data_IF_826696999356
#
_entry.id   IF_826696999356
#
_cell.length_a   1.000
_cell.length_b   1.000
_cell.length_c   1.000
_cell.angle_alpha   90.00
_cell.angle_beta   90.00
_cell.angle_gamma   90.00
#
_symmetry.space_group_name_H-M   'P 1'
#
loop_
_entity.id
_entity.type
_entity.pdbx_description
1 polymer ?
#
# COMPACT_ATOMS: atom_id res chain seq x y z
N UNK A 1 6.73 19.81 5.81
CA UNK A 1 7.09 19.98 7.19
C UNK A 1 5.67 20.00 7.77
N UNK A 2 4.50 20.63 7.56
CA UNK A 2 3.20 20.42 7.82
C UNK A 2 2.46 19.11 7.69
N UNK A 3 2.65 18.48 6.51
CA UNK A 3 2.09 17.08 6.05
C UNK A 3 2.81 16.22 7.07
N UNK A 4 4.44 16.44 7.03
CA UNK A 4 5.43 15.35 8.00
C UNK A 4 4.56 14.62 9.75
N UNK A 5 4.26 16.01 10.56
CA UNK A 5 4.13 16.41 11.50
C UNK A 5 2.50 15.56 11.30
N UNK A 6 1.12 15.54 10.36
CA UNK A 6 0.50 15.09 10.79
C UNK A 6 0.19 13.66 9.79
N UNK A 7 0.89 13.45 9.15
CA UNK A 7 1.46 12.01 8.93
C UNK A 7 1.58 10.66 10.09
N UNK A 8 2.61 11.88 11.14
CA UNK A 8 3.36 11.07 11.93
C UNK A 8 1.66 10.58 13.34
N UNK A 9 1.50 12.10 13.30
CA UNK A 9 0.41 11.38 14.44
C UNK A 9 -0.69 10.68 13.90
N UNK A 10 -1.40 10.93 12.36
CA UNK A 10 -1.88 9.98 12.23
C UNK A 10 -1.45 8.39 11.98
N UNK A 11 -0.35 8.03 11.66
CA UNK A 11 0.37 6.58 12.24
C UNK A 11 0.62 6.33 13.17
N UNK A 12 0.53 7.17 14.15
CA UNK A 12 0.67 6.94 15.69
C UNK A 12 -0.81 6.76 16.19
N UNK A 13 -1.52 7.12 15.57
CA UNK A 13 -3.30 7.31 16.06
C UNK A 13 -3.49 5.52 15.58
N UNK A 14 -3.18 5.33 14.15
CA UNK A 14 -3.43 3.78 13.34
C UNK A 14 -2.67 2.68 14.41
N UNK A 15 -1.66 3.09 14.55
CA UNK A 15 -0.62 2.31 15.29
C UNK A 15 -1.35 2.08 17.26
N UNK A 16 -1.82 3.59 17.68
CA UNK A 16 -2.37 2.67 19.17
C UNK A 16 -4.07 1.94 18.97
N UNK A 17 -4.47 2.59 17.87
CA UNK A 17 -6.21 1.69 17.54
C UNK A 17 -5.92 0.61 17.10
N UNK A 18 -4.93 0.12 16.37
CA UNK A 18 -4.65 -1.13 15.87
C UNK A 18 -4.06 -1.88 16.90
N UNK A 19 -2.95 -1.86 17.70
CA UNK A 19 -2.48 -2.58 18.99
C UNK A 19 -3.44 -2.71 19.75
N UNK A 20 -4.21 -2.32 20.40
CA UNK A 20 -5.68 -2.56 21.13
C UNK A 20 -6.52 -2.85 20.44
N UNK A 21 -7.16 -3.12 19.40
CA UNK A 21 -7.90 -3.66 18.64
C UNK A 21 -7.54 -5.37 18.78
N UNK A 22 -6.48 -5.23 18.21
CA UNK A 22 -5.95 -6.33 17.81
C UNK A 22 -5.57 -7.87 18.93
N UNK A 23 -5.04 -6.53 20.12
CA UNK A 23 -4.62 -7.39 20.81
C UNK A 23 -6.27 -7.81 22.11
N UNK A 24 -7.48 -6.83 21.93
CA UNK A 24 -8.45 -7.61 22.49
C UNK A 24 -9.27 -8.58 21.38
N UNK A 25 -8.79 -8.83 20.38
CA UNK A 25 -9.58 -9.77 19.11
C UNK A 25 -8.54 -10.70 19.39
N UNK A 26 -7.16 -10.83 19.56
CA UNK A 26 -6.35 -12.07 20.07
C UNK A 26 -6.95 -12.50 21.18
N UNK A 27 -7.10 -12.11 22.57
CA UNK A 27 -7.72 -12.19 23.67
C UNK A 27 -8.74 -13.05 23.77
N UNK A 28 -9.69 -12.52 22.82
CA UNK A 28 -11.41 -12.90 22.96
C UNK A 28 -11.24 -13.94 22.02
N UNK A 29 -10.44 -13.74 20.85
CA UNK A 29 -10.33 -14.78 19.71
C UNK A 29 -9.79 -16.63 20.78
N UNK A 30 -9.01 -16.31 21.83
CA UNK A 30 -8.71 -17.22 22.47
C UNK A 30 -9.16 -17.83 23.79
N UNK A 31 -10.18 -16.77 24.01
CA UNK A 31 -11.21 -17.57 25.17
C UNK A 31 -11.76 -18.24 24.06
N UNK A 32 -12.80 -17.78 22.95
CA UNK A 32 -14.31 -18.52 22.92
C UNK A 32 -13.61 -19.66 21.64
N UNK A 33 -12.14 -19.72 21.71
CA UNK A 33 -11.51 -21.11 20.55
C UNK A 33 -12.13 -20.70 18.88
N UNK A 34 -12.37 -19.10 18.81
CA UNK A 34 -12.91 -18.75 17.43
C UNK A 34 -11.60 -18.47 16.34
N UNK A 35 -11.33 -19.07 15.79
CA UNK A 35 -10.05 -19.07 14.73
C UNK A 35 -10.30 -17.80 13.62
N UNK A 36 -11.83 -17.53 13.19
CA UNK A 36 -11.52 -16.28 12.18
C UNK A 36 -11.55 -14.67 13.06
N UNK A 37 -11.53 -15.16 14.40
CA UNK A 37 -11.23 -13.43 15.05
C UNK A 37 -9.66 -14.03 15.73
N UNK A 38 -9.06 -14.53 16.13
CA UNK A 38 -7.73 -15.15 15.86
C UNK A 38 -6.83 -14.62 15.10
N UNK A 39 -7.69 -14.93 13.82
CA UNK A 39 -6.67 -14.72 12.88
C UNK A 39 -6.75 -12.79 12.21
N UNK A 40 -8.35 -12.06 12.62
CA UNK A 40 -8.31 -10.70 12.92
C UNK A 40 -7.41 -10.07 13.76
N UNK A 41 -7.51 -10.97 14.83
CA UNK A 41 -6.51 -9.97 15.87
C UNK A 41 -4.57 -10.11 15.18
N UNK A 42 -4.28 -11.31 15.07
CA UNK A 42 -3.09 -11.19 13.91
C UNK A 42 -2.83 -10.41 13.20
N UNK A 43 -3.59 -10.45 12.08
CA UNK A 43 -3.57 -9.43 11.04
C UNK A 43 -3.39 -8.08 11.94
N UNK A 44 -4.45 -7.94 12.30
CA UNK A 44 -4.42 -6.55 13.00
C UNK A 44 -2.99 -5.73 13.84
N UNK A 45 -2.42 -7.06 14.21
CA UNK A 45 -1.31 -6.88 14.82
C UNK A 45 0.19 -6.90 14.37
N UNK A 46 0.12 -7.60 13.13
CA UNK A 46 0.99 -7.33 12.47
C UNK A 46 1.32 -6.03 11.35
N UNK A 47 -0.21 -5.72 10.78
CA UNK A 47 -0.39 -4.36 11.04
C UNK A 47 0.23 -3.28 11.55
N UNK A 48 -0.23 -3.37 12.74
CA UNK A 48 0.45 -1.66 13.24
C UNK A 48 1.62 -2.02 14.04
N UNK A 49 2.42 -3.58 13.62
CA UNK A 49 3.80 -3.69 14.01
C UNK A 49 4.59 -3.36 12.53
N UNK A 50 4.16 -3.20 11.39
CA UNK A 50 4.48 -2.48 9.84
C UNK A 50 4.51 -1.41 10.03
N UNK A 51 3.39 -0.51 10.69
CA UNK A 51 2.61 1.10 10.89
C UNK A 51 4.31 1.54 11.56
N UNK A 52 4.51 0.66 12.58
CA UNK A 52 5.19 1.07 13.36
C UNK A 52 7.12 1.02 12.83
N UNK A 53 6.92 0.25 12.19
CA UNK A 53 8.55 -0.08 11.15
C UNK A 53 8.20 1.24 9.54
N UNK A 54 7.07 1.33 9.42
CA UNK A 54 7.05 2.47 8.11
C UNK A 54 6.83 4.11 9.11
N UNK A 55 6.79 4.26 10.14
CA UNK A 55 6.63 5.23 10.79
C UNK A 55 8.48 5.37 10.90
N UNK A 56 9.25 4.63 11.33
CA UNK A 56 10.49 4.55 11.75
C UNK A 56 11.23 5.03 10.20
N UNK A 57 10.83 4.29 9.25
CA UNK A 57 11.70 4.26 7.65
C UNK A 57 11.10 5.85 7.37
N UNK A 58 10.07 6.18 7.47
CA UNK A 58 9.40 7.87 6.85
C UNK A 58 10.29 8.91 7.80
N UNK A 59 11.21 8.39 8.89
CA UNK A 59 11.78 9.24 9.08
C UNK A 59 13.36 9.20 8.83
N UNK A 60 13.46 8.04 8.61
CA UNK A 60 14.90 7.79 8.42
C UNK A 60 15.52 8.17 6.37
N UNK A 61 13.92 7.82 6.05
CA UNK A 61 14.20 9.15 4.35
C UNK A 61 14.41 10.28 4.03
N UNK A 62 13.63 11.32 5.20
CA UNK A 62 13.65 12.47 5.58
C UNK A 62 15.38 12.99 6.11
N UNK A 63 15.74 12.46 6.13
CA UNK A 63 17.54 12.58 6.71
C UNK A 63 18.45 11.66 5.57
N UNK A 64 18.77 13.21 5.18
CA UNK A 64 20.03 13.18 4.34
C UNK A 64 20.99 13.09 4.34
N UNK A 65 21.54 11.93 3.53
CA UNK A 65 22.69 11.53 3.96
C UNK A 65 23.42 10.84 2.26
N UNK A 66 24.16 11.85 1.76
CA UNK A 66 24.38 11.84 0.33
C UNK A 66 25.88 10.76 0.07
N UNK A 67 26.58 10.37 1.53
CA UNK A 67 27.57 9.83 1.20
C UNK A 67 27.35 8.53 1.55
N UNK A 68 26.19 8.06 2.51
CA UNK A 68 25.95 6.72 2.02
C UNK A 68 24.98 5.83 1.16
N UNK A 69 24.25 6.97 0.88
CA UNK A 69 23.01 7.27 0.22
C UNK A 69 22.38 8.03 -0.62
N UNK A 70 23.39 7.90 -1.99
CA UNK A 70 23.42 9.36 -2.89
C UNK A 70 22.12 9.45 -4.13
N UNK A 71 21.63 8.21 -4.19
CA UNK A 71 20.52 8.06 -4.81
C UNK A 71 19.22 8.35 -3.88
N UNK A 72 19.33 8.47 -2.77
CA UNK A 72 18.04 8.60 -1.38
C UNK A 72 17.90 7.46 -1.16
N UNK A 73 16.56 7.45 -0.22
CA UNK A 73 16.44 5.87 0.54
C UNK A 73 15.10 5.47 0.60
N UNK A 74 14.05 6.24 -0.78
CA UNK A 74 13.07 5.91 -1.56
C UNK A 74 12.83 4.15 -1.84
N UNK A 75 13.65 3.49 -1.49
CA UNK A 75 13.38 2.05 -2.50
C UNK A 75 12.92 1.53 -0.90
N UNK A 76 13.43 1.94 0.81
CA UNK A 76 13.22 1.18 1.92
C UNK A 76 11.19 1.36 1.84
N UNK A 77 10.72 2.06 0.92
CA UNK A 77 9.01 2.11 1.05
C UNK A 77 8.82 0.84 0.60
N UNK A 78 8.82 0.52 -0.98
CA UNK A 78 8.74 -0.79 -1.04
C UNK A 78 9.06 -1.80 -0.66
N UNK A 79 9.87 -1.80 0.17
CA UNK A 79 10.40 -3.10 0.51
C UNK A 79 9.78 -3.28 2.10
N UNK A 80 9.25 -2.03 2.70
CA UNK A 80 8.67 -2.61 3.98
C UNK A 80 6.78 -3.39 3.39
N UNK A 81 6.82 -3.00 2.57
CA UNK A 81 5.63 -3.27 1.77
C UNK A 81 5.76 -4.77 1.39
N UNK A 82 6.77 -5.48 1.02
CA UNK A 82 6.78 -6.74 0.40
C UNK A 82 7.24 -7.48 1.73
N UNK A 83 7.60 -6.48 2.77
CA UNK A 83 7.91 -7.95 4.21
C UNK A 83 6.82 -8.32 4.73
N UNK A 84 6.15 -6.52 4.61
CA UNK A 84 5.13 -6.89 5.51
C UNK A 84 3.43 -7.87 4.69
N UNK A 85 3.67 -7.74 3.37
CA UNK A 85 2.51 -9.04 2.62
C UNK A 85 3.05 -10.17 2.45
N UNK A 86 4.52 -10.18 2.75
CA UNK A 86 5.08 -11.27 2.76
C UNK A 86 5.10 -11.92 4.30
N UNK A 87 4.77 -11.38 4.99
CA UNK A 87 4.62 -12.22 6.59
C UNK A 87 2.75 -12.27 6.85
N UNK A 88 1.94 -11.59 6.43
CA UNK A 88 0.61 -12.08 6.10
C UNK A 88 0.57 -12.69 4.72
N UNK A 89 0.93 -12.83 3.91
CA UNK A 89 0.69 -14.63 3.25
C UNK A 89 1.67 -15.46 4.02
N UNK A 90 2.30 -15.62 5.02
CA UNK A 90 2.83 -16.98 5.10
C UNK A 90 1.47 -17.12 6.58
N UNK A 91 1.21 -16.07 7.13
CA UNK A 91 0.17 -16.00 8.24
C UNK A 91 -1.50 -16.52 7.41
N UNK A 92 -1.48 -16.26 6.21
CA UNK A 92 -3.10 -16.86 5.25
C UNK A 92 -2.87 -18.02 4.76
N UNK A 93 -1.47 -18.56 4.82
CA UNK A 93 -1.42 -19.66 4.52
C UNK A 93 -1.61 -20.83 5.44
N UNK A 94 -1.22 -20.37 6.89
CA UNK A 94 -1.72 -21.22 8.01
C UNK A 94 -2.79 -21.25 8.29
N UNK A 95 -3.61 -19.84 8.33
CA UNK A 95 -4.56 -20.02 8.61
C UNK A 95 -5.86 -21.03 7.73
N UNK A 96 -5.25 -20.89 6.35
CA UNK A 96 -6.02 -21.73 5.51
C UNK A 96 -5.96 -23.24 5.49
N UNK A 97 -4.72 -23.61 5.67
CA UNK A 97 -4.58 -25.06 6.61
C UNK A 97 -5.27 -25.46 8.01
N UNK A 98 -5.31 -24.54 8.65
CA UNK A 98 -6.56 -24.84 10.01
C UNK A 98 -7.94 -24.59 9.47
N UNK A 99 -8.16 -23.77 8.79
CA UNK A 99 -9.58 -23.92 8.24
C UNK A 99 -9.82 -24.84 7.46
N UNK A 100 -8.75 -25.57 6.62
CA UNK A 100 -9.25 -27.04 5.80
C UNK A 100 -9.32 -28.14 7.16
N UNK A 101 -8.49 -28.19 8.14
CA UNK A 101 -8.94 -28.53 9.26
C UNK A 101 -9.88 -28.91 10.10
N UNK A 102 -9.95 -27.78 10.18
CA UNK A 102 -11.83 -27.13 10.67
C UNK A 102 -12.84 -28.04 9.85
N UNK A 103 -12.91 -28.09 8.63
CA UNK A 103 -13.84 -28.33 7.87
C UNK A 103 -13.60 -30.23 8.09
N UNK A 104 -12.72 -30.70 8.50
CA UNK A 104 -12.49 -31.74 8.62
C UNK A 104 -13.05 -32.70 10.35
N UNK A 105 -12.46 -31.68 11.07
CA UNK A 105 -13.29 -31.48 12.57
C UNK A 105 -14.07 -30.79 12.63
N UNK A 106 -15.35 -31.06 12.57
CA UNK A 106 -16.62 -30.05 12.56
C UNK A 106 -16.79 -30.07 13.91
N UNK A 107 -16.67 -29.39 15.21
CA UNK A 107 -16.30 -29.44 16.74
C UNK A 107 -16.66 -28.08 16.36
N UNK A 108 -16.50 -27.04 16.01
CA UNK A 108 -16.40 -25.61 16.09
C UNK A 108 -17.82 -25.03 16.65
N UNK A 109 -18.13 -24.39 17.49
CA UNK A 109 -19.02 -24.30 17.89
C UNK A 109 -18.98 -22.62 18.56
N UNK A 110 -19.37 -21.69 17.77
CA UNK A 110 -18.65 -20.31 18.27
C UNK A 110 -20.12 -19.80 19.44
N UNK A 111 -19.28 -19.59 20.17
CA UNK A 111 -20.37 -19.15 21.81
C UNK A 111 -20.65 -17.41 20.79
N UNK A 112 -21.94 -17.41 20.75
CA UNK A 112 -22.88 -16.41 19.78
C UNK A 112 -22.76 -15.02 20.98
N UNK A 113 -22.41 -15.59 22.74
CA UNK A 113 -23.06 -14.26 23.44
C UNK A 113 -21.89 -13.67 23.87
N UNK A 114 -20.40 -14.26 23.17
CA UNK A 114 -19.35 -13.37 23.36
C UNK A 114 -18.98 -13.12 21.38
N UNK A 115 -19.07 -13.61 20.80
CA UNK A 115 -18.23 -13.67 19.25
C UNK A 115 -19.15 -12.54 18.76
N UNK A 116 -20.14 -12.86 18.96
CA UNK A 116 -21.18 -11.55 18.63
C UNK A 116 -20.95 -9.79 18.90
N UNK A 117 -21.44 -9.63 19.79
CA UNK A 117 -20.85 -8.05 20.49
C UNK A 117 -19.49 -7.68 20.23
N UNK A 118 -18.78 -8.65 19.87
CA UNK A 118 -17.04 -8.18 19.99
C UNK A 118 -17.04 -8.07 18.22
N UNK A 119 -17.55 -9.06 17.19
CA UNK A 119 -17.31 -8.88 16.29
C UNK A 119 -18.13 -7.59 15.56
N UNK A 120 -19.56 -7.28 16.24
CA UNK A 120 -19.82 -5.88 16.03
C UNK A 120 -18.96 -4.63 16.89
N UNK A 121 -18.20 -4.64 17.37
CA UNK A 121 -17.64 -3.81 18.01
C UNK A 121 -16.46 -3.40 17.52
N UNK A 122 -15.36 -4.69 16.81
CA UNK A 122 -14.23 -4.69 15.76
C UNK A 122 -15.14 -3.85 14.38
N UNK A 123 -16.20 -4.56 14.24
CA UNK A 123 -16.89 -3.57 12.57
C UNK A 123 -16.68 -2.12 12.68
N UNK A 124 -18.04 -1.68 14.16
CA UNK A 124 -17.63 -0.23 14.34
C UNK A 124 -16.26 0.30 14.41
N UNK A 125 -15.65 -0.25 15.25
CA UNK A 125 -14.09 0.40 15.21
C UNK A 125 -13.73 0.54 14.01
N UNK A 126 -13.06 -0.44 13.53
CA UNK A 126 -12.82 -0.20 12.00
C UNK A 126 -13.37 0.79 10.83
N UNK A 127 -14.77 0.98 10.89
CA UNK A 127 -16.04 1.94 10.18
C UNK A 127 -15.24 3.23 10.79
N UNK A 128 -15.32 3.41 12.39
CA UNK A 128 -15.46 4.88 12.55
C UNK A 128 -13.82 4.78 12.64
N UNK A 129 -12.45 4.29 12.44
CA UNK A 129 -11.42 4.52 12.04
C UNK A 129 -11.26 4.86 10.86
N UNK A 130 -11.73 4.07 9.88
CA UNK A 130 -11.70 4.46 8.54
C UNK A 130 -12.37 5.67 7.91
N UNK A 131 -13.33 5.80 8.37
CA UNK A 131 -14.45 7.82 8.91
C UNK A 131 -13.31 8.34 8.88
N UNK A 132 -12.69 8.37 10.34
CA UNK A 132 -11.69 9.40 10.82
C UNK A 132 -10.61 9.39 9.74
N UNK A 133 -9.56 8.72 9.08
CA UNK A 133 -8.75 8.62 8.47
C UNK A 133 -9.10 9.66 6.96
N UNK A 134 -10.67 8.93 6.48
CA UNK A 134 -11.02 9.49 5.40
C UNK A 134 -11.31 11.33 5.65
N UNK A 135 -11.80 11.55 6.33
CA UNK A 135 -12.22 13.34 7.03
C UNK A 135 -11.00 13.72 6.84
N UNK A 136 -9.76 13.41 7.56
CA UNK A 136 -8.37 13.76 7.55
C UNK A 136 -7.18 13.33 5.98
N UNK A 137 -7.41 13.87 4.64
CA UNK A 137 -7.03 13.11 3.84
C UNK A 137 -4.94 14.02 3.53
N UNK A 138 -4.16 13.32 3.53
CA UNK A 138 -3.04 13.66 3.77
C UNK A 138 -2.53 12.93 2.56
N UNK A 139 -1.61 13.86 0.99
CA UNK A 139 -0.84 13.83 0.21
C UNK A 139 0.26 12.61 0.84
N UNK A 140 -0.05 11.33 0.95
CA UNK A 140 1.41 10.68 0.84
C UNK A 140 0.89 8.93 0.89
N UNK A 141 2.04 8.35 0.68
CA UNK A 141 1.90 7.24 -0.10
C UNK A 141 1.45 6.11 1.42
N UNK A 142 2.17 6.23 2.65
CA UNK A 142 1.54 5.95 3.73
C UNK A 142 0.36 5.69 4.56
N UNK A 143 -0.36 7.11 4.07
CA UNK A 143 -2.15 7.37 4.07
C UNK A 143 -2.68 6.61 3.50
N UNK A 144 -2.46 6.10 2.27
CA UNK A 144 -3.16 5.36 1.35
C UNK A 144 -3.32 3.71 2.09
N UNK A 145 -2.01 3.35 2.02
CA UNK A 145 -1.81 2.16 2.88
C UNK A 145 -2.76 1.47 4.00
N UNK A 146 -2.66 2.68 4.92
CA UNK A 146 -3.43 3.05 6.09
C UNK A 146 -5.27 2.93 6.21
N UNK A 147 -5.01 3.78 5.12
CA UNK A 147 -6.91 4.07 4.91
C UNK A 147 -7.08 2.98 4.41
N UNK A 148 -7.18 2.11 3.45
CA UNK A 148 -6.96 0.79 2.67
C UNK A 148 -7.04 -0.12 3.88
N UNK A 149 -5.77 -0.28 4.43
CA UNK A 149 -6.04 -0.95 5.76
C UNK A 149 -6.98 -1.72 6.16
N UNK A 150 -8.01 -0.14 6.98
CA UNK A 150 -8.73 0.22 7.75
C UNK A 150 -9.62 0.05 7.16
N UNK A 151 -9.69 0.35 6.27
CA UNK A 151 -10.80 -0.17 5.05
C UNK A 151 -11.38 -1.73 5.05
N UNK A 152 -10.16 -2.63 4.79
CA UNK A 152 -10.00 -4.01 4.66
C UNK A 152 -10.40 -4.33 5.86
N UNK A 153 -9.60 -4.07 7.33
CA UNK A 153 -10.63 -4.21 8.53
C UNK A 153 -12.20 -4.33 8.68
N UNK A 154 -12.76 -3.28 8.21
CA UNK A 154 -13.83 -3.17 8.20
C UNK A 154 -14.62 -4.05 7.76
N UNK A 155 -14.32 -4.32 6.27
CA UNK A 155 -15.17 -5.21 5.45
C UNK A 155 -14.73 -7.03 6.00
N UNK A 156 -13.87 -6.92 6.64
CA UNK A 156 -13.70 -7.92 7.11
C UNK A 156 -14.40 -8.35 8.08
N UNK A 157 -14.21 -7.36 9.12
CA UNK A 157 -15.13 -7.69 10.74
C UNK A 157 -16.59 -7.42 10.12
N UNK A 158 -17.18 -7.46 8.88
CA UNK A 158 -18.54 -6.72 8.94
C UNK A 158 -18.87 -8.69 8.10
N UNK A 159 -17.82 -9.41 7.14
CA UNK A 159 -17.97 -10.72 6.98
C UNK A 159 -18.03 -11.44 8.18
N UNK A 160 -17.24 -11.20 9.15
CA UNK A 160 -17.71 -11.85 10.25
C UNK A 160 -18.43 -12.18 11.02
N UNK A 161 -18.90 -10.29 11.32
CA UNK A 161 -20.63 -10.54 11.38
C UNK A 161 -21.46 -11.25 11.28
N UNK A 162 -21.52 -11.07 9.64
CA UNK A 162 -22.05 -11.84 8.70
C UNK A 162 -22.60 -13.91 8.81
N UNK A 163 -21.02 -13.83 8.88
CA UNK A 163 -20.96 -15.41 9.16
C UNK A 163 -21.54 -15.95 10.36
N UNK A 164 -20.98 -15.45 11.60
CA UNK A 164 -21.89 -15.62 13.20
C UNK A 164 -23.82 -15.57 12.68
N UNK A 165 -24.26 -14.57 12.43
CA UNK A 165 -25.46 -14.14 12.38
C UNK A 165 -26.00 -15.57 11.18
N UNK A 166 -25.76 -15.92 10.00
CA UNK A 166 -25.92 -16.92 9.28
C UNK A 166 -25.93 -18.36 10.24
N UNK A 167 -24.70 -18.20 10.75
CA UNK A 167 -24.50 -19.93 11.32
C UNK A 167 -25.52 -20.08 12.51
N UNK A 168 -25.75 -18.62 13.34
CA UNK A 168 -26.64 -19.11 14.32
C UNK A 168 -28.05 -19.21 13.98
N UNK A 169 -28.99 -18.54 12.86
CA UNK A 169 -29.87 -18.44 12.19
C UNK A 169 -29.84 -20.12 11.83
N UNK A 170 -28.87 -20.74 10.87
CA UNK A 170 -28.66 -22.14 10.81
C UNK A 170 -28.64 -23.39 11.51
N UNK A 171 -28.32 -22.65 12.66
CA UNK A 171 -28.26 -23.53 14.36
C UNK A 171 -29.50 -23.95 15.11
N UNK A 172 -30.64 -22.64 14.54
CA UNK A 172 -31.99 -23.00 14.74
C UNK A 172 -33.28 -24.42 14.15
N UNK A 173 -32.50 -24.42 12.80
CA UNK A 173 -32.98 -25.09 11.79
C UNK A 173 -32.43 -26.57 11.76
N UNK A 174 -33.45 -27.64 11.35
CA UNK A 174 -32.38 -29.29 10.95
C UNK A 174 -31.46 -29.25 10.34
N UNK A 175 -30.93 -27.75 9.70
CA UNK A 175 -29.40 -27.77 8.81
C UNK A 175 -28.27 -27.71 9.65
N UNK A 176 -28.41 -27.80 10.78
CA UNK A 176 -27.60 -27.99 11.83
C UNK A 176 -25.92 -28.22 11.39
N UNK A 177 -26.27 -28.93 10.92
CA UNK A 177 -24.21 -29.56 9.56
C UNK A 177 -24.07 -28.35 9.15
N UNK A 178 -25.10 -27.67 8.20
CA UNK A 178 -24.74 -26.74 7.64
C UNK A 178 -24.26 -25.54 8.58
N UNK A 179 -24.76 -25.22 9.57
CA UNK A 179 -24.44 -24.26 10.80
C UNK A 179 -22.68 -24.33 10.57
N UNK A 180 -22.36 -25.36 10.99
CA UNK A 180 -20.90 -25.95 11.34
C UNK A 180 -20.15 -25.67 10.35
N UNK A 181 -20.16 -25.55 9.36
CA UNK A 181 -19.76 -25.17 7.87
C UNK A 181 -19.12 -23.72 7.94
N UNK A 182 -20.11 -23.28 7.78
CA UNK A 182 -19.89 -22.05 7.66
C UNK A 182 -19.08 -20.97 8.02
N UNK A 183 -18.52 -21.11 9.22
CA UNK A 183 -16.85 -20.69 9.52
C UNK A 183 -16.26 -21.06 9.30
N UNK A 184 -15.69 -22.70 9.30
CA UNK A 184 -14.71 -22.44 7.78
C UNK A 184 -14.60 -22.57 6.34
N UNK A 185 -15.92 -22.24 5.97
CA UNK A 185 -15.91 -21.66 4.65
C UNK A 185 -15.66 -20.14 4.56
N UNK A 186 -16.10 -19.69 5.31
CA UNK A 186 -15.94 -17.99 5.36
C UNK A 186 -14.86 -17.76 5.81
N UNK A 187 -13.73 -18.53 6.32
CA UNK A 187 -12.74 -18.73 6.68
C UNK A 187 -11.78 -18.79 5.49
N UNK A 188 -11.78 -20.09 4.83
CA UNK A 188 -11.17 -20.41 3.49
C UNK A 188 -11.50 -19.06 2.37
N UNK A 189 -12.69 -18.37 2.29
CA UNK A 189 -12.72 -17.49 1.66
C UNK A 189 -11.91 -16.13 2.00
N UNK A 190 -11.96 -15.71 3.07
CA UNK A 190 -10.91 -14.84 3.63
C UNK A 190 -9.75 -15.11 3.38
N UNK A 191 -9.12 -16.29 3.68
CA UNK A 191 -7.60 -16.73 3.87
C UNK A 191 -7.14 -16.34 2.38
N UNK A 192 -7.89 -17.17 1.37
CA UNK A 192 -7.74 -17.07 -0.16
C UNK A 192 -7.65 -15.57 -0.98
N UNK A 193 -8.87 -14.52 -0.43
CA UNK A 193 -8.99 -13.37 -0.96
C UNK A 193 -7.30 -12.69 -0.26
N UNK A 194 -6.97 -12.94 1.01
CA UNK A 194 -5.60 -12.11 1.81
C UNK A 194 -4.67 -13.01 0.90
N UNK A 195 -4.28 -14.44 0.33
CA UNK A 195 -3.10 -14.76 -0.64
C UNK A 195 -3.50 -14.18 -1.48
N UNK A 196 -4.01 -13.75 -2.13
CA UNK A 196 -4.38 -13.11 -3.57
C UNK A 196 -3.75 -11.56 -3.28
N UNK A 197 -4.55 -11.03 -2.52
CA UNK A 197 -3.81 -9.67 -1.91
C UNK A 197 -2.35 -9.41 -1.70
N UNK A 198 -1.84 -10.31 -1.17
CA UNK A 198 -0.62 -10.35 -1.08
C UNK A 198 -0.01 -10.81 -2.16
N UNK A 199 0.38 -11.54 -2.75
CA UNK A 199 0.73 -12.00 -3.84
C UNK A 199 0.73 -10.77 -4.88
N UNK A 200 -0.71 -10.09 -4.88
CA UNK A 200 -0.40 -8.82 -5.22
C UNK A 200 0.22 -7.32 -5.02
N UNK A 201 0.53 -7.56 -4.20
CA UNK A 201 1.19 -6.34 -3.00
C UNK A 201 2.48 -6.40 -3.34
N UNK A 202 3.17 -8.07 -3.29
CA UNK A 202 4.73 -8.43 -3.34
C UNK A 202 4.96 -7.80 -4.41
N UNK A 203 4.31 -8.45 -5.33
CA UNK A 203 4.71 -8.26 -7.30
C UNK A 203 4.51 -6.35 -7.20
N UNK A 204 3.69 -5.94 -6.72
CA UNK A 204 3.84 -4.27 -7.06
C UNK A 204 5.07 -3.67 -6.09
N UNK A 205 5.18 -4.20 -5.37
CA UNK A 205 6.63 -3.96 -4.27
C UNK A 205 7.49 -4.34 -5.06
N UNK A 206 7.95 -5.66 -5.70
CA UNK A 206 8.92 -6.17 -6.54
C UNK A 206 9.63 -5.20 -7.92
N UNK A 207 8.25 -4.60 -8.14
CA UNK A 207 8.13 -3.71 -9.22
C UNK A 207 8.77 -2.46 -9.21
N UNK A 208 8.23 -2.12 -8.30
CA UNK A 208 8.96 -0.34 -7.46
C UNK A 208 10.39 -0.66 -7.42
N UNK A 209 10.55 -1.99 -6.54
CA UNK A 209 12.43 -1.91 -6.20
C UNK A 209 12.94 -2.42 -7.60
N UNK A 210 12.60 -3.04 -8.64
CA UNK A 210 13.08 -2.72 -10.16
C UNK A 210 13.08 -1.62 -10.76
N UNK A 211 12.67 -0.27 -10.18
CA UNK A 211 12.38 0.88 -11.02
C UNK A 211 11.30 0.71 -12.18
N UNK A 212 10.77 0.15 -12.43
CA UNK A 212 9.63 -0.31 -12.81
C UNK A 212 8.51 1.48 -13.62
N UNK A 213 8.48 1.11 -14.44
CA UNK A 213 7.29 2.28 -14.85
C UNK A 213 5.92 2.28 -14.33
N UNK A 214 5.57 3.73 -13.99
CA UNK A 214 4.43 4.51 -13.05
C UNK A 214 3.43 3.54 -13.80
N UNK A 215 2.16 3.53 -13.21
CA UNK A 215 0.69 3.09 -13.40
C UNK A 215 0.63 3.94 -14.83
N UNK A 216 -0.36 3.46 -15.96
CA UNK A 216 -0.56 4.05 -17.43
C UNK A 216 -0.56 5.52 -16.89
N UNK A 217 -1.99 6.09 -16.49
CA UNK A 217 -2.22 7.38 -16.42
C UNK A 217 -1.07 8.02 -16.02
N UNK A 218 -0.44 7.83 -15.23
CA UNK A 218 0.84 9.22 -14.11
C UNK A 218 1.57 9.20 -15.34
N UNK A 219 2.01 8.17 -16.11
CA UNK A 219 3.38 7.51 -17.86
C UNK A 219 2.69 8.53 -18.40
N UNK A 220 1.54 8.66 -18.90
CA UNK A 220 0.82 8.80 -20.13
C UNK A 220 0.73 10.62 -19.90
N UNK A 221 0.37 10.64 -18.56
CA UNK A 221 0.46 12.79 -18.42
C UNK A 221 1.65 13.14 -18.48
N UNK A 222 2.91 12.51 -17.70
CA UNK A 222 4.15 12.86 -18.02
C UNK A 222 4.66 13.26 -19.44
N UNK A 223 4.38 12.17 -20.57
CA UNK A 223 4.95 11.69 -21.72
C UNK A 223 3.87 13.26 -22.18
N UNK A 224 2.38 13.45 -22.18
CA UNK A 224 1.91 14.47 -22.78
C UNK A 224 2.28 16.02 -22.31
N UNK A 225 3.42 15.85 -21.04
CA UNK A 225 3.77 17.33 -20.64
C UNK A 225 4.82 17.56 -21.71
N UNK A 226 5.66 16.54 -21.36
CA UNK A 226 7.10 16.77 -22.26
C UNK A 226 7.11 16.59 -23.71
N UNK A 227 6.15 15.85 -24.12
CA UNK A 227 5.92 16.10 -25.60
C UNK A 227 5.35 17.68 -26.29
N UNK A 228 4.79 18.13 -25.48
CA UNK A 228 3.75 19.57 -25.33
C UNK A 228 5.40 20.56 -24.89
N UNK A 229 5.90 20.33 -24.47
CA UNK A 229 7.28 21.29 -24.44
C UNK A 229 8.40 21.44 -25.40
N UNK A 230 8.57 19.98 -25.76
CA UNK A 230 9.20 19.67 -26.55
C UNK A 230 9.14 19.61 -28.40
N UNK A 231 7.89 19.89 -28.23
CA UNK A 231 6.97 20.04 -29.68
C UNK A 231 7.93 21.32 -30.90
N UNK A 232 8.21 22.34 -29.97
CA UNK A 232 8.38 23.60 -30.64
C UNK A 232 10.27 23.77 -30.65
N UNK A 233 10.65 22.68 -29.90
CA UNK A 233 12.16 23.09 -29.73
C UNK A 233 12.74 22.30 -30.85
N UNK A 234 13.81 22.49 -31.84
CA UNK A 234 14.76 22.30 -32.84
C UNK A 234 15.85 20.99 -32.32
N UNK A 235 15.11 20.04 -31.80
CA UNK A 235 15.72 18.39 -31.77
C UNK A 235 15.21 17.51 -32.56
N UNK A 236 16.01 16.49 -32.65
CA UNK A 236 16.14 15.42 -33.94
C UNK A 236 15.50 14.10 -33.01
N UNK A 237 15.18 14.09 -31.98
CA UNK A 237 14.66 13.35 -31.03
C UNK A 237 14.66 13.34 -29.43
N UNK A 238 13.98 12.63 -28.61
CA UNK A 238 14.29 12.14 -27.17
C UNK A 238 14.22 10.99 -26.73
N UNK A 239 14.73 10.77 -25.64
CA UNK A 239 14.34 9.14 -25.10
C UNK A 239 14.16 9.86 -23.41
N UNK A 240 12.65 9.26 -22.53
CA UNK A 240 12.21 9.66 -22.26
C UNK A 240 11.70 8.29 -21.04
N UNK A 241 12.92 8.35 -20.03
CA UNK A 241 12.77 7.07 -19.11
C UNK A 241 12.02 7.28 -18.01
N UNK A 242 10.99 6.86 -17.57
CA UNK A 242 10.16 7.18 -16.23
C UNK A 242 10.13 5.82 -15.45
N UNK A 243 10.33 5.87 -14.06
CA UNK A 243 10.25 5.10 -12.64
C UNK A 243 9.60 5.80 -11.73
N UNK A 244 9.16 4.94 -11.02
CA UNK A 244 8.34 4.91 -9.61
C UNK A 244 8.89 3.79 -8.83
N UNK A 245 9.42 5.09 -7.52
CA UNK A 245 10.04 4.50 -6.50
C UNK A 245 9.00 4.90 -4.88
N UNK A 246 8.74 4.30 -4.28
CA UNK A 246 7.49 4.45 -3.27
C UNK A 246 6.75 6.17 -3.49
N UNK A 247 7.08 7.01 -2.70
CA UNK A 247 7.02 8.44 -3.03
C UNK A 247 7.82 9.35 -4.23
N UNK A 248 8.92 8.77 -4.62
CA UNK A 248 9.19 9.17 -5.84
C UNK A 248 9.15 8.96 -7.03
N UNK A 249 9.20 9.97 -8.03
CA UNK A 249 8.64 10.01 -9.58
C UNK A 249 10.09 10.34 -9.99
N UNK A 250 10.76 9.31 -10.88
CA UNK A 250 12.27 9.56 -11.34
C UNK A 250 12.29 9.82 -12.76
N UNK A 251 12.61 10.64 -13.20
CA UNK A 251 12.47 11.02 -14.53
C UNK A 251 13.60 11.40 -15.38
N UNK A 252 14.70 10.38 -16.50
CA UNK A 252 15.65 10.56 -16.97
C UNK A 252 15.72 10.85 -18.77
N UNK A 253 15.24 12.03 -18.81
CA UNK A 253 15.58 13.01 -19.99
C UNK A 253 16.39 13.18 -21.08
N UNK A 254 16.47 12.43 -22.23
CA UNK A 254 17.41 12.54 -22.51
C UNK A 254 17.29 13.38 -24.24
N UNK A 255 17.88 14.25 -24.51
CA UNK A 255 17.12 15.19 -25.78
C UNK A 255 18.44 14.88 -26.68
N UNK A 256 18.09 14.66 -27.77
CA UNK A 256 19.34 14.46 -29.00
C UNK A 256 19.10 15.77 -29.69
N UNK A 257 20.04 16.90 -29.82
CA UNK A 257 20.38 17.81 -30.42
C UNK A 257 20.62 17.50 -31.96
N UNK A 258 20.25 18.71 -32.80
CA UNK A 258 20.65 18.83 -34.21
C UNK A 258 22.05 19.29 -33.87
N UNK A 259 22.80 18.91 -34.79
CA UNK A 259 24.00 19.69 -35.45
C UNK A 259 23.92 21.19 -35.89
N UNK A 260 25.02 21.89 -35.17
CA UNK A 260 24.62 23.45 -35.59
C UNK A 260 23.31 24.41 -34.87
N UNK A 261 22.65 23.51 -33.66
CA UNK A 261 21.51 24.39 -33.87
C UNK A 261 21.35 24.95 -32.35
N UNK A 262 20.28 25.90 -32.09
CA UNK A 262 20.56 26.70 -31.45
C UNK A 262 20.65 26.35 -29.75
N UNK A 263 20.80 24.91 -29.64
CA UNK A 263 21.07 24.63 -28.16
C UNK A 263 22.59 23.70 -28.40
N UNK A 264 23.04 23.72 -29.28
CA UNK A 264 24.52 23.74 -29.43
C UNK A 264 25.88 24.63 -28.72
N UNK A 265 24.87 25.46 -27.34
CA UNK A 265 25.22 26.17 -26.34
C UNK A 265 24.93 25.93 -25.23
N UNK A 266 25.77 25.72 -23.92
CA UNK A 266 25.31 25.24 -22.83
C UNK A 266 24.34 25.94 -22.25
N UNK A 267 24.73 27.36 -22.17
CA UNK A 267 23.69 28.01 -21.95
C UNK A 267 22.07 28.19 -22.66
N UNK A 268 22.14 27.41 -23.88
CA UNK A 268 20.67 27.56 -24.56
C UNK A 268 20.01 26.03 -23.93
N UNK A 269 21.21 25.60 -23.41
CA UNK A 269 20.96 24.11 -22.63
C UNK A 269 19.88 24.28 -21.65
N UNK A 270 20.38 24.85 -20.78
CA UNK A 270 20.17 25.58 -19.08
C UNK A 270 19.12 26.12 -19.36
N UNK A 271 18.82 26.76 -20.28
CA UNK A 271 17.65 27.18 -20.12
C UNK A 271 16.19 26.90 -20.61
N UNK A 272 16.65 25.78 -21.72
CA UNK A 272 15.48 24.59 -21.74
C UNK A 272 15.10 24.05 -20.57
N UNK A 273 16.07 23.47 -19.88
CA UNK A 273 16.76 22.67 -18.49
C UNK A 273 15.57 23.05 -17.78
N UNK A 274 15.78 24.58 -17.37
CA UNK A 274 14.82 25.19 -16.17
C UNK A 274 13.23 25.61 -16.68
N UNK A 275 13.34 25.70 -17.95
CA UNK A 275 12.37 25.53 -18.66
C UNK A 275 11.51 24.00 -18.13
N UNK A 276 11.63 23.41 -18.60
CA UNK A 276 11.20 22.03 -18.42
C UNK A 276 11.15 21.41 -16.82
N UNK A 277 12.40 21.79 -16.20
CA UNK A 277 12.28 21.62 -14.81
C UNK A 277 11.25 21.99 -13.77
N UNK A 278 10.82 23.19 -14.41
CA UNK A 278 9.84 23.80 -13.80
C UNK A 278 8.98 23.55 -14.41
N UNK A 279 8.26 23.19 -15.67
CA UNK A 279 6.63 22.76 -15.87
C UNK A 279 6.38 21.14 -15.72
N UNK A 280 7.46 20.83 -15.38
CA UNK A 280 7.54 19.40 -14.98
C UNK A 280 7.08 19.65 -13.34
N UNK A 281 7.93 20.44 -12.73
CA UNK A 281 7.91 20.21 -11.12
C UNK A 281 6.18 20.37 -11.14
N UNK A 282 5.88 21.93 -11.57
CA UNK A 282 4.40 22.28 -11.69
C UNK A 282 3.22 21.57 -11.57
N UNK A 283 3.66 20.18 -12.83
CA UNK A 283 2.10 19.33 -13.49
C UNK A 283 2.36 18.41 -12.37
N UNK A 284 3.24 18.04 -11.47
CA UNK A 284 3.84 16.64 -10.89
C UNK A 284 3.94 17.09 -9.46
N UNK A 285 3.31 18.31 -8.38
CA UNK A 285 3.68 18.49 -7.27
C UNK A 285 3.05 17.95 -6.06
N UNK A 286 2.50 16.74 -6.43
CA UNK A 286 2.38 15.57 -5.37
C UNK A 286 3.21 14.72 -5.41
N UNK A 287 3.96 14.89 -5.82
CA UNK A 287 5.41 13.56 -6.21
C UNK A 287 6.52 14.29 -5.79
N UNK A 288 7.72 13.53 -4.48
CA UNK A 288 8.82 13.58 -4.75
C UNK A 288 9.15 13.79 -6.30
N UNK A 289 9.96 14.47 -6.94
CA UNK A 289 10.56 14.32 -8.52
C UNK A 289 12.21 14.08 -8.45
N UNK A 290 12.77 13.28 -9.24
CA UNK A 290 13.91 13.63 -9.32
C UNK A 290 14.06 13.26 -11.37
N UNK A 291 14.25 14.55 -11.44
CA UNK A 291 14.51 15.22 -12.74
C UNK A 291 15.98 14.95 -13.63
N UNK A 292 16.30 14.50 -14.27
CA UNK A 292 17.65 14.58 -14.81
C UNK A 292 17.39 14.91 -16.48
N UNK A 293 18.04 15.90 -17.08
CA UNK A 293 17.81 16.00 -18.49
C UNK A 293 19.03 16.30 -18.95
N UNK A 294 19.54 15.74 -19.63
CA UNK A 294 20.52 15.54 -21.02
C UNK A 294 20.52 16.02 -22.17
N UNK A 295 21.30 16.74 -22.67
CA UNK A 295 21.47 16.75 -23.78
C UNK A 295 22.78 16.12 -24.41
N UNK A 296 22.27 15.89 -25.48
CA UNK A 296 23.38 14.59 -26.69
C UNK A 296 23.42 14.89 -27.61
N UNK A 297 24.26 14.62 -28.52
CA UNK A 297 24.51 14.78 -30.02
C UNK A 297 24.57 14.18 -30.50
N UNK A 298 23.94 12.82 -30.20
CA UNK A 298 24.16 10.79 -30.99
C UNK A 298 22.91 10.30 -30.03
N UNK A 299 22.23 9.52 -30.33
CA UNK A 299 21.49 8.81 -29.78
C UNK A 299 21.70 7.84 -28.70
N UNK A 300 23.18 7.21 -29.41
CA UNK A 300 24.18 6.13 -28.72
C UNK A 300 24.05 6.16 -27.16
N UNK A 301 24.06 7.82 -26.73
CA UNK A 301 24.36 8.48 -25.31
C UNK A 301 22.75 8.28 -24.39
N UNK A 302 21.95 8.24 -25.10
CA UNK A 302 20.75 7.66 -24.45
C UNK A 302 20.51 6.71 -24.13
#
# INVERSE_FOLDING_TARGET
MKNTQKIKKLLTASIIAGTIYGLLALLTGLMINYNVLLLDGVYTMVGALMSLIALYIAKFIQTQDFERFPFGKESLMPLVVFIQYSVILLISSYGLIESFFSLLYADTYVDLAIGLPFSLFGTLFCFVFYLYLKKNPINHSFYKVELEQWRFGFLFSLGVVVSIIVSALLARTPYLAIAQLIDPVISIGITIFYIYLSVTEIKNATLELTYAPPKYELREKILLVVDKLLQNVAIETYVLRIAKVGDQVILELDIVILPDSELDSIRAQDRLRDKLNRKVTEGFSDYSLWLNINFIGDLKWA
#
